data_IF_336931279105
#
_entry.id   IF_336931279105
#
_cell.length_a   1.000
_cell.length_b   1.000
_cell.length_c   1.000
_cell.angle_alpha   90.00
_cell.angle_beta   90.00
_cell.angle_gamma   90.00
#
_symmetry.space_group_name_H-M   'P 1'
#
loop_
_entity.id
_entity.type
_entity.pdbx_description
1 polymer ?
#
# COMPACT_ATOMS: atom_id res chain seq x y z
N UNK A 1 4.81 -6.10 24.25
CA UNK A 1 4.36 -5.24 23.40
C UNK A 1 3.14 -4.94 23.03
N UNK A 2 2.69 -4.07 23.59
CA UNK A 2 0.65 -3.55 23.37
C UNK A 2 0.31 -3.42 21.72
N UNK A 3 0.13 -3.89 20.96
CA UNK A 3 -0.40 -4.07 19.95
C UNK A 3 -1.31 -4.48 19.75
N UNK A 4 -2.05 -4.00 19.10
CA UNK A 4 -3.78 -4.73 18.90
C UNK A 4 -3.83 -4.43 17.17
N UNK A 5 -3.89 -5.84 16.77
CA UNK A 5 -4.52 -5.58 15.33
C UNK A 5 -5.61 -5.91 14.96
N UNK A 6 -6.52 -5.07 13.99
CA UNK A 6 -8.04 -5.17 14.25
C UNK A 6 -7.61 -5.59 12.30
N UNK A 7 -8.82 -6.87 12.29
CA UNK A 7 -9.11 -7.05 10.91
C UNK A 7 -10.38 -6.30 10.53
N UNK A 8 -10.46 -5.11 10.02
CA UNK A 8 -10.82 -4.68 9.93
C UNK A 8 -10.86 -3.42 8.83
N UNK A 9 -11.60 -3.24 7.62
CA UNK A 9 -11.05 -2.26 6.54
C UNK A 9 -10.62 -0.75 7.24
N UNK A 10 -9.31 -0.93 6.43
CA UNK A 10 -8.86 0.78 6.97
C UNK A 10 -9.53 2.18 6.85
N UNK A 11 -10.04 1.81 5.92
CA UNK A 11 -11.68 2.75 5.31
C UNK A 11 -12.44 1.80 5.55
N UNK A 12 -13.31 2.20 6.19
CA UNK A 12 -14.91 1.92 5.40
C UNK A 12 -15.52 2.15 4.95
N UNK A 13 -15.41 1.53 3.26
CA UNK A 13 -15.92 1.58 2.03
C UNK A 13 -17.55 2.39 2.28
N UNK A 14 -17.88 3.42 2.14
CA UNK A 14 -19.79 3.65 2.03
C UNK A 14 -19.59 2.71 1.49
N UNK A 15 -20.97 2.26 1.81
CA UNK A 15 -21.96 1.92 1.45
C UNK A 15 -22.68 2.08 0.22
N UNK A 16 -22.61 2.90 -0.37
CA UNK A 16 -23.12 3.88 -0.74
C UNK A 16 -22.12 4.11 -2.43
N UNK A 17 -20.76 3.91 -2.00
CA UNK A 17 -19.74 4.27 -3.23
C UNK A 17 -20.69 4.09 -4.34
N UNK A 18 -20.93 4.80 -5.22
CA UNK A 18 -21.88 4.21 -6.23
C UNK A 18 -20.65 4.09 -7.28
N UNK A 19 -20.96 2.95 -8.25
CA UNK A 19 -20.18 2.50 -9.06
C UNK A 19 -19.65 3.95 -10.20
N UNK A 20 -18.50 4.57 -9.94
CA UNK A 20 -18.00 5.44 -10.42
C UNK A 20 -17.80 4.87 -11.92
N UNK A 21 -18.65 4.14 -12.71
CA UNK A 21 -17.61 3.91 -14.04
C UNK A 21 -16.96 5.41 -14.84
N UNK A 22 -15.76 5.52 -13.99
CA UNK A 22 -14.84 5.61 -15.06
C UNK A 22 -15.14 4.71 -15.99
N UNK A 23 -15.38 5.13 -16.97
CA UNK A 23 -15.43 4.40 -18.45
C UNK A 23 -14.09 4.82 -19.18
N UNK A 24 -13.18 3.81 -18.26
CA UNK A 24 -12.04 3.63 -19.47
C UNK A 24 -12.45 2.73 -19.67
N UNK A 25 -12.44 2.35 -21.43
CA UNK A 25 -12.99 0.94 -21.67
C UNK A 25 -11.50 -0.14 -21.18
N UNK A 26 -12.21 -0.44 -20.39
CA UNK A 26 -11.49 -1.24 -19.56
C UNK A 26 -10.60 -2.67 -20.15
N UNK A 27 -9.44 -2.47 -19.67
CA UNK A 27 -8.50 -3.40 -20.29
C UNK A 27 -8.86 -4.94 -19.19
N UNK A 28 -9.52 -5.59 -19.93
CA UNK A 28 -10.02 -6.80 -19.10
C UNK A 28 -8.39 -7.56 -19.25
N UNK A 29 -8.95 -8.66 -17.98
CA UNK A 29 -7.74 -9.49 -17.85
C UNK A 29 -7.22 -10.60 -18.57
N UNK A 30 -7.94 -10.79 -19.56
CA UNK A 30 -7.36 -11.28 -21.05
C UNK A 30 -6.86 -10.54 -22.55
N UNK A 31 -7.41 -8.78 -21.86
CA UNK A 31 -6.65 -7.88 -22.88
C UNK A 31 -4.66 -8.06 -22.65
N UNK A 32 -4.59 -7.68 -21.55
CA UNK A 32 -3.61 -7.98 -20.74
C UNK A 32 -2.53 -8.63 -21.88
N UNK A 33 -3.11 -9.92 -21.82
CA UNK A 33 -2.62 -11.14 -22.44
C UNK A 33 -2.33 -10.32 -24.34
N UNK A 34 -3.23 -9.65 -24.66
CA UNK A 34 -3.44 -9.39 -25.92
C UNK A 34 -2.34 -8.36 -26.17
N UNK A 35 -2.07 -7.49 -27.55
CA UNK A 35 -1.74 -6.66 -28.01
C UNK A 35 -2.38 -5.05 -27.61
N UNK A 36 -2.47 -4.47 -26.49
CA UNK A 36 -2.36 -3.03 -26.15
C UNK A 36 -1.75 -1.87 -27.19
N UNK A 37 -2.73 -1.01 -27.72
CA UNK A 37 -2.72 0.06 -28.43
C UNK A 37 -2.14 1.23 -27.14
N UNK A 38 -1.15 1.53 -26.88
CA UNK A 38 -0.95 2.37 -25.84
C UNK A 38 -1.00 3.82 -26.27
N UNK A 39 -0.34 3.96 -27.68
CA UNK A 39 -0.13 4.76 -27.90
C UNK A 39 -1.30 5.51 -28.38
N UNK A 40 -2.17 4.49 -28.71
CA UNK A 40 -4.20 4.89 -28.92
C UNK A 40 -4.78 5.52 -27.72
N UNK A 41 -3.97 5.09 -26.34
CA UNK A 41 -5.28 5.09 -25.63
C UNK A 41 -5.55 6.77 -25.19
N UNK A 42 -6.82 7.14 -24.95
CA UNK A 42 -7.14 8.77 -24.54
C UNK A 42 -6.87 9.44 -23.12
N UNK A 43 -5.20 8.35 -22.80
CA UNK A 43 -5.34 9.09 -21.61
C UNK A 43 -3.80 10.06 -21.26
N UNK A 44 -3.00 10.67 -20.51
CA UNK A 44 -2.44 11.33 -20.10
C UNK A 44 -1.10 10.89 -20.09
N UNK A 45 0.24 11.18 -20.86
CA UNK A 45 1.46 10.22 -20.34
C UNK A 45 2.12 9.12 -19.34
N UNK A 46 1.65 9.84 -18.68
CA UNK A 46 2.06 9.41 -16.98
C UNK A 46 1.13 8.32 -17.37
N UNK A 47 0.22 8.05 -17.57
CA UNK A 47 -1.28 6.87 -17.45
C UNK A 47 -1.13 5.70 -18.42
N UNK A 48 -0.41 6.60 -19.56
CA UNK A 48 0.57 5.54 -20.80
C UNK A 48 1.41 4.72 -20.14
N UNK A 49 2.52 5.41 -19.26
CA UNK A 49 3.70 4.79 -18.81
C UNK A 49 3.77 3.90 -18.00
N UNK A 50 2.72 3.92 -17.15
CA UNK A 50 1.99 3.26 -16.31
C UNK A 50 1.23 2.01 -16.59
N UNK A 51 0.65 2.21 -17.47
CA UNK A 51 -0.49 0.54 -18.17
C UNK A 51 1.26 -0.20 -19.16
N UNK A 52 2.04 0.72 -19.45
CA UNK A 52 3.22 -0.11 -20.43
C UNK A 52 4.13 -0.97 -19.82
N UNK A 53 4.18 -0.52 -18.22
CA UNK A 53 4.99 -0.95 -17.00
C UNK A 53 3.80 -2.34 -17.04
N UNK A 54 2.95 -2.17 -16.62
CA UNK A 54 1.66 -2.81 -16.09
C UNK A 54 2.06 -4.25 -16.93
N UNK A 55 1.95 -3.61 -18.32
CA UNK A 55 1.96 -4.70 -19.66
C UNK A 55 3.39 -5.46 -19.31
N UNK A 56 4.82 -4.96 -18.85
CA UNK A 56 6.07 -4.96 -18.53
C UNK A 56 5.78 -6.22 -17.50
N UNK A 57 5.93 -6.08 -16.88
CA UNK A 57 5.58 -6.82 -15.99
C UNK A 57 4.48 -8.28 -15.54
N UNK A 58 3.19 -8.03 -16.82
CA UNK A 58 2.42 -9.23 -16.78
C UNK A 58 3.34 -10.00 -17.99
N UNK A 59 4.27 -9.90 -19.26
CA UNK A 59 4.74 -10.37 -20.08
C UNK A 59 5.61 -11.20 -19.69
N UNK A 60 6.54 -10.34 -18.53
CA UNK A 60 7.73 -11.62 -18.15
C UNK A 60 7.57 -12.76 -17.35
N UNK A 61 6.29 -12.97 -17.28
CA UNK A 61 5.38 -14.47 -16.66
C UNK A 61 6.29 -15.27 -16.76
N UNK A 62 6.52 -15.17 -15.18
CA UNK A 62 7.33 -16.05 -14.17
C UNK A 62 8.92 -15.37 -14.10
N UNK A 63 9.38 -14.94 -14.87
CA UNK A 63 10.77 -14.54 -14.71
C UNK A 63 10.61 -12.88 -14.09
N UNK A 64 9.56 -12.78 -12.67
CA UNK A 64 9.82 -11.26 -12.15
C UNK A 64 10.80 -11.24 -11.47
N UNK A 65 11.36 -10.48 -12.54
CA UNK A 65 12.72 -9.85 -11.68
C UNK A 65 12.33 -8.36 -11.26
N UNK A 66 12.23 -8.53 -9.81
CA UNK A 66 11.99 -7.76 -8.48
C UNK A 66 11.76 -6.16 -8.92
N UNK A 67 12.95 -5.90 -10.13
CA UNK A 67 13.29 -4.81 -10.95
C UNK A 67 12.01 -4.28 -11.47
N UNK A 68 11.18 -5.21 -12.36
CA UNK A 68 9.83 -4.51 -12.95
C UNK A 68 8.96 -4.68 -12.37
N UNK A 69 9.05 -5.25 -11.04
CA UNK A 69 7.92 -5.04 -10.24
C UNK A 69 8.00 -3.41 -9.27
N UNK A 70 9.37 -3.28 -9.01
CA UNK A 70 9.69 -1.94 -8.68
C UNK A 70 9.64 -1.13 -9.22
N UNK A 71 9.73 -1.04 -10.44
CA UNK A 71 9.84 0.00 -11.22
C UNK A 71 8.18 0.11 -11.42
N UNK A 72 7.23 -0.45 -12.00
CA UNK A 72 5.41 -0.59 -12.04
C UNK A 72 5.34 0.22 -10.49
N UNK A 73 5.72 -0.26 -9.27
CA UNK A 73 5.28 0.37 -8.11
C UNK A 73 5.52 2.06 -7.92
N UNK A 74 6.83 2.03 -7.95
CA UNK A 74 7.47 3.53 -8.36
C UNK A 74 6.78 4.59 -9.08
N UNK A 75 6.46 4.00 -10.56
CA UNK A 75 5.76 4.50 -11.24
C UNK A 75 4.23 5.02 -10.81
N UNK A 76 3.39 3.89 -10.04
CA UNK A 76 2.38 3.79 -9.74
C UNK A 76 2.24 5.18 -8.72
N UNK A 77 2.91 5.09 -8.18
CA UNK A 77 3.11 6.01 -6.42
C UNK A 77 3.44 7.45 -6.92
N UNK A 78 3.99 7.61 -7.92
CA UNK A 78 4.35 8.69 -8.68
C UNK A 78 2.78 9.35 -9.05
N UNK A 79 2.26 8.53 -10.48
CA UNK A 79 1.19 8.96 -10.82
C UNK A 79 0.04 9.44 -9.81
N UNK A 80 0.26 8.53 -8.37
CA UNK A 80 -0.85 8.95 -7.38
C UNK A 80 -0.20 9.62 -6.66
N UNK A 81 0.92 10.84 -6.85
CA UNK A 81 1.53 12.03 -6.50
C UNK A 81 1.44 11.56 -4.51
N UNK A 82 2.01 10.37 -4.23
CA UNK A 82 2.52 9.81 -2.75
C UNK A 82 3.67 9.91 -2.48
N UNK A 83 4.87 10.90 -3.20
CA UNK A 83 5.45 11.46 -3.05
C UNK A 83 5.78 13.18 -3.46
N UNK A 84 4.57 13.31 -3.55
CA UNK A 84 4.56 15.25 -3.47
C UNK A 84 4.11 15.74 -1.84
N UNK A 85 5.10 16.86 -1.76
CA UNK A 85 4.54 17.55 -0.51
C UNK A 85 3.34 17.82 -0.31
N UNK A 86 2.66 17.27 1.07
CA UNK A 86 3.44 16.78 2.02
C UNK A 86 3.53 15.36 2.74
N UNK A 87 3.35 14.71 1.45
CA UNK A 87 3.54 13.15 1.39
C UNK A 87 4.97 12.99 1.09
N UNK A 88 5.48 11.77 1.85
CA UNK A 88 6.80 11.27 1.56
C UNK A 88 6.78 10.14 1.07
N UNK A 89 7.05 9.32 0.19
CA UNK A 89 7.57 7.97 0.19
C UNK A 89 8.59 7.35 0.53
N UNK A 90 8.94 6.39 1.50
CA UNK A 90 10.15 5.52 1.82
C UNK A 90 9.61 4.51 1.19
N UNK A 91 10.86 3.87 0.45
CA UNK A 91 10.91 2.32 -0.43
C UNK A 91 12.07 1.72 1.03
N UNK A 92 11.73 0.19 1.30
CA UNK A 92 12.02 -0.12 1.90
C UNK A 92 13.12 0.43 3.42
N UNK A 93 12.47 1.40 3.93
CA UNK A 93 12.77 1.83 5.30
C UNK A 93 12.71 1.23 6.55
N UNK A 94 14.13 0.99 6.76
CA UNK A 94 14.40 0.21 8.08
C UNK A 94 13.93 0.90 9.59
N UNK A 95 12.68 0.23 9.61
CA UNK A 95 12.13 0.85 11.24
C UNK A 95 12.48 -0.27 12.24
N UNK A 96 13.67 0.59 13.04
CA UNK A 96 13.78 -0.03 14.37
C UNK A 96 13.77 0.70 15.64
N UNK A 97 12.91 -0.26 16.86
CA UNK A 97 12.72 0.80 17.74
C UNK A 97 12.95 -0.11 18.83
N UNK A 98 13.82 0.48 19.56
CA UNK A 98 14.91 0.38 20.80
C UNK A 98 13.78 0.10 22.26
N UNK A 99 13.37 -1.24 22.68
CA UNK A 99 12.15 -0.70 23.56
C UNK A 99 13.21 -1.16 25.21
N UNK A 100 13.29 -0.33 25.56
CA UNK A 100 14.28 -0.33 26.99
C UNK A 100 15.08 -0.34 26.79
N UNK A 101 16.44 -0.36 27.91
CA UNK A 101 18.02 -0.30 28.12
C UNK A 101 18.86 -1.83 27.51
N UNK A 102 18.10 -2.47 27.13
CA UNK A 102 18.67 -3.33 27.79
C UNK A 102 18.41 -4.66 26.73
N UNK A 103 17.49 -4.54 25.81
CA UNK A 103 16.60 -5.53 24.93
C UNK A 103 17.12 -5.21 23.34
N UNK A 104 16.95 -6.38 22.33
CA UNK A 104 17.22 -6.59 20.96
C UNK A 104 16.19 -5.68 20.11
N UNK A 105 16.32 -5.03 19.33
CA UNK A 105 15.90 -3.75 18.71
C UNK A 105 14.82 -4.98 18.07
N UNK A 106 13.50 -4.24 17.96
CA UNK A 106 12.34 -4.63 17.31
C UNK A 106 12.22 -4.00 15.98
N UNK A 107 12.84 -4.59 14.62
CA UNK A 107 13.03 -4.26 13.49
C UNK A 107 12.12 -4.61 12.47
N UNK A 108 11.27 -4.00 11.68
CA UNK A 108 10.67 -3.61 10.66
C UNK A 108 10.93 -2.96 9.11
N UNK A 109 11.17 -4.12 8.17
CA UNK A 109 11.46 -3.34 7.06
C UNK A 109 10.06 -3.83 6.23
N UNK A 110 9.44 -2.85 6.19
CA UNK A 110 7.98 -2.50 4.79
C UNK A 110 8.69 -2.17 3.57
N UNK A 111 8.56 -3.22 2.75
CA UNK A 111 8.63 -2.39 1.31
C UNK A 111 8.48 -0.86 0.88
N UNK A 112 7.41 -0.30 1.23
CA UNK A 112 6.96 1.35 1.01
C UNK A 112 5.85 1.77 2.07
N UNK A 113 6.76 3.04 2.77
CA UNK A 113 6.57 3.45 3.51
C UNK A 113 5.27 4.97 3.38
N UNK A 114 4.04 5.34 3.52
CA UNK A 114 3.67 6.72 3.05
C UNK A 114 3.62 7.39 4.47
N UNK A 115 3.84 8.55 4.75
CA UNK A 115 4.02 9.72 5.49
C UNK A 115 3.45 10.75 4.95
N UNK A 116 2.58 11.70 5.99
CA UNK A 116 2.53 12.99 5.91
C UNK A 116 3.40 13.96 7.28
N UNK A 117 3.92 15.10 6.77
CA UNK A 117 5.22 15.57 7.40
C UNK A 117 4.23 15.93 9.00
N UNK A 118 3.36 15.78 9.07
CA UNK A 118 2.20 16.82 10.26
C UNK A 118 1.26 15.91 11.06
N UNK A 119 1.05 14.61 10.80
CA UNK A 119 0.37 13.14 11.13
C UNK A 119 1.07 12.44 12.05
N UNK A 120 0.29 11.77 13.03
CA UNK A 120 0.28 10.81 13.78
C UNK A 120 0.34 9.16 13.17
N UNK A 121 -0.78 9.43 12.15
CA UNK A 121 -0.98 8.26 11.13
C UNK A 121 0.33 7.74 10.26
N UNK A 122 0.45 6.40 10.04
CA UNK A 122 1.15 5.95 9.29
C UNK A 122 0.33 4.79 8.42
N UNK A 123 0.86 4.91 7.07
CA UNK A 123 0.29 3.93 5.98
C UNK A 123 1.27 3.29 5.89
N UNK A 124 1.10 1.81 5.71
CA UNK A 124 2.58 0.86 4.72
C UNK A 124 1.86 -0.09 4.20
N UNK A 125 2.62 -0.15 3.04
CA UNK A 125 1.75 -0.64 1.78
C UNK A 125 2.79 -1.84 1.79
N UNK A 126 2.95 -3.54 1.98
CA UNK A 126 3.48 -4.36 1.52
C UNK A 126 3.20 -5.05 -0.26
N UNK A 127 4.13 -4.63 -0.41
CA UNK A 127 3.98 -5.17 -2.62
C UNK A 127 4.55 -6.83 -2.26
N UNK A 128 4.28 -8.31 -2.50
CA UNK A 128 5.54 -8.80 -3.05
C UNK A 128 4.44 -9.31 -4.02
N UNK A 129 5.46 -9.24 -5.68
CA UNK A 129 5.29 -9.23 -6.39
C UNK A 129 4.38 -8.12 -6.79
N UNK A 130 2.94 -8.96 -7.83
CA UNK A 130 1.80 -8.02 -8.02
C UNK A 130 1.03 -7.93 -6.52
N UNK A 131 1.36 -8.07 -5.29
CA UNK A 131 0.26 -8.82 -4.33
C UNK A 131 0.48 -7.52 -3.13
N UNK A 132 -0.61 -7.24 -3.02
CA UNK A 132 -0.88 -5.62 -2.33
C UNK A 132 -1.29 -6.49 -1.03
N UNK A 133 -0.91 -5.50 0.26
CA UNK A 133 -1.28 -5.74 1.67
C UNK A 133 -0.90 -4.23 2.05
N UNK A 134 -1.87 -3.69 2.85
CA UNK A 134 -2.33 -2.32 2.98
C UNK A 134 -2.49 -2.40 4.81
N UNK A 135 -1.46 -1.41 5.79
CA UNK A 135 -1.85 -1.29 6.40
C UNK A 135 -1.46 0.68 7.20
N UNK A 136 -2.74 0.69 7.95
CA UNK A 136 -2.66 1.94 9.24
C UNK A 136 -2.40 1.35 10.40
N UNK A 137 -1.63 2.31 10.75
CA UNK A 137 -0.92 2.87 12.17
C UNK A 137 -1.89 4.55 12.89
N UNK A 138 -2.05 4.09 14.16
CA UNK A 138 -1.97 4.90 14.95
C UNK A 138 -1.40 5.04 16.07
N UNK A 139 -0.48 6.23 16.26
CA UNK A 139 0.67 6.06 17.32
C UNK A 139 0.20 7.54 18.50
N UNK A 140 -0.30 6.76 19.18
CA UNK A 140 -0.60 8.70 20.30
C UNK A 140 0.69 8.74 20.93
N UNK A 141 0.97 10.02 20.90
CA UNK A 141 2.06 10.72 21.77
C UNK A 141 2.25 10.09 23.17
N UNK A 142 1.43 9.86 23.99
CA UNK A 142 1.23 9.25 25.18
C UNK A 142 2.24 7.46 25.05
N UNK A 143 1.95 6.62 23.99
CA UNK A 143 2.24 5.68 23.75
C UNK A 143 3.67 5.68 23.31
N UNK A 144 3.89 6.69 22.82
CA UNK A 144 5.39 7.02 22.15
C UNK A 144 6.37 7.18 23.51
N UNK A 145 5.89 8.00 24.47
CA UNK A 145 6.00 8.50 25.39
C UNK A 145 6.27 6.78 26.95
N UNK A 146 5.75 6.73 26.31
CA UNK A 146 5.74 5.14 27.51
C UNK A 146 6.89 4.40 26.82
N UNK A 147 6.65 4.29 25.68
CA UNK A 147 7.83 3.31 25.00
C UNK A 147 9.18 3.83 25.47
N UNK A 148 9.55 5.28 25.12
CA UNK A 148 10.76 5.37 26.08
C UNK A 148 11.62 5.41 26.58
N UNK A 149 10.11 5.08 28.22
CA UNK A 149 11.19 3.89 29.45
C UNK A 149 10.68 3.25 29.55
N UNK A 150 10.32 2.20 28.52
CA UNK A 150 10.51 1.10 28.66
C UNK A 150 9.08 0.13 27.52
N UNK A 151 8.65 -0.66 27.52
CA UNK A 151 7.55 -1.25 26.98
C UNK A 151 6.24 -0.86 27.55
N UNK A 152 4.91 -0.42 26.67
CA UNK A 152 4.32 0.13 26.80
C UNK A 152 3.29 -0.98 28.08
N UNK A 153 2.90 -0.90 29.34
CA UNK A 153 1.90 -1.62 30.22
C UNK A 153 0.90 -1.46 29.69
N UNK A 154 0.26 0.27 29.78
CA UNK A 154 -0.87 0.99 29.72
C UNK A 154 -1.60 1.49 28.34
N UNK A 155 -0.57 2.07 27.68
CA UNK A 155 -0.53 2.78 26.39
C UNK A 155 -0.96 1.03 25.01
N UNK A 156 -1.47 1.23 24.21
CA UNK A 156 -1.25 0.46 22.57
C UNK A 156 -1.22 1.26 21.86
N UNK A 157 -0.81 0.55 21.15
CA UNK A 157 -0.55 0.96 19.45
C UNK A 157 -1.86 -0.11 18.44
N UNK A 158 -2.46 0.75 17.46
CA UNK A 158 -3.64 0.03 16.78
C UNK A 158 -2.92 -0.30 15.81
N UNK A 159 -3.14 -1.28 14.80
CA UNK A 159 -2.61 -1.53 13.23
C UNK A 159 -3.83 -2.04 12.93
N UNK A 160 -4.65 -1.52 11.54
CA UNK A 160 -5.66 -1.82 10.79
C UNK A 160 -4.67 -3.07 9.76
N UNK A 161 -5.18 -3.79 9.20
CA UNK A 161 -4.40 -4.58 7.96
C UNK A 161 -5.72 -4.41 7.05
N UNK A 162 -5.68 -4.85 5.63
CA UNK A 162 -6.03 -5.00 4.56
C UNK A 162 -5.77 -5.77 3.65
N UNK A 163 -5.93 -6.63 3.06
CA UNK A 163 -6.98 -7.63 3.48
C UNK A 163 -6.77 -8.49 4.71
N UNK A 164 -7.92 -9.05 5.56
CA UNK A 164 -7.42 -9.60 6.89
C UNK A 164 -6.67 -10.72 6.21
N UNK A 165 -6.09 -11.20 7.51
CA UNK A 165 -4.71 -12.35 7.20
C UNK A 165 -5.31 -13.76 6.66
N UNK A 166 -6.60 -13.32 6.84
CA UNK A 166 -7.22 -14.85 6.75
C UNK A 166 -7.06 -16.31 8.07
N UNK A 167 -7.62 -17.32 7.52
CA UNK A 167 -7.78 -18.51 8.37
C UNK A 167 -6.46 -19.22 8.60
N UNK A 168 -5.98 -19.10 7.35
CA UNK A 168 -4.44 -20.19 7.39
C UNK A 168 -3.42 -19.35 8.00
N UNK A 169 -2.44 -19.91 9.04
CA UNK A 169 -1.41 -19.29 9.33
C UNK A 169 -0.30 -18.77 8.37
N UNK A 170 -0.50 -19.84 6.81
CA UNK A 170 0.55 -19.29 6.21
C UNK A 170 -0.04 -18.86 4.72
N UNK A 171 -0.89 -18.84 4.67
CA UNK A 171 -1.75 -18.27 3.61
C UNK A 171 -1.54 -16.41 3.20
N UNK A 172 -0.87 -16.43 2.53
CA UNK A 172 -0.61 -14.88 1.96
C UNK A 172 -2.44 -14.26 1.58
N UNK A 173 -2.86 -13.67 2.20
CA UNK A 173 -4.51 -12.55 2.16
C UNK A 173 -3.86 -11.09 1.64
N UNK A 174 -4.09 -11.56 0.15
CA UNK A 174 -3.21 -10.20 -0.11
C UNK A 174 -4.10 -9.94 -1.38
N UNK A 175 -4.68 -8.40 -2.10
CA UNK A 175 -4.85 -7.73 -3.21
C UNK A 175 -3.96 -8.27 -4.23
N UNK A 176 -4.58 -8.71 -5.75
CA UNK A 176 -3.50 -8.90 -6.68
C UNK A 176 -3.59 -7.97 -7.77
N UNK A 177 -2.83 -6.98 -8.13
CA UNK A 177 -3.05 -5.83 -9.10
C UNK A 177 -3.10 -6.14 -10.36
N UNK A 178 -2.89 -7.60 -10.71
CA UNK A 178 -3.20 -8.65 -12.00
C UNK A 178 -4.85 -8.79 -12.22
N UNK A 179 -5.65 -8.84 -11.31
CA UNK A 179 -6.90 -8.83 -10.98
C UNK A 179 -7.60 -7.75 -11.13
N UNK A 180 -8.63 -7.63 -11.97
CA UNK A 180 -9.56 -6.73 -12.28
C UNK A 180 -10.11 -5.99 -11.26
N UNK A 181 -11.33 -7.08 -10.58
CA UNK A 181 -11.56 -6.35 -9.43
C UNK A 181 -10.89 -6.11 -8.23
N UNK A 182 -9.32 -6.06 -7.60
CA UNK A 182 -8.74 -6.02 -7.29
C UNK A 182 -7.99 -4.85 -7.63
N UNK A 183 -7.66 -4.65 -8.84
CA UNK A 183 -7.26 -3.28 -9.29
C UNK A 183 -7.89 -2.26 -8.95
N UNK A 184 -9.17 -2.36 -8.44
CA UNK A 184 -10.37 -1.02 -8.21
C UNK A 184 -10.42 -0.51 -6.97
N UNK A 185 -9.87 -1.81 -6.05
CA UNK A 185 -9.76 -1.72 -4.83
C UNK A 185 -7.95 -1.22 -4.61
N UNK A 186 -7.48 -1.49 -5.03
CA UNK A 186 -5.87 -1.03 -4.83
C UNK A 186 -6.19 0.71 -4.84
N UNK A 187 -6.27 0.54 -6.43
CA UNK A 187 -6.45 2.40 -7.05
C UNK A 187 -7.26 2.98 -5.81
N UNK A 188 -8.20 2.80 -4.63
CA UNK A 188 -9.63 3.35 -4.19
C UNK A 188 -8.36 3.47 -2.70
N UNK A 189 -8.41 2.59 -2.38
CA UNK A 189 -7.11 2.79 -1.01
C UNK A 189 -6.00 3.27 -1.53
N UNK A 190 -5.41 3.42 -2.23
CA UNK A 190 -4.10 4.62 -2.91
C UNK A 190 -4.51 5.84 -2.55
N UNK A 191 -5.90 6.10 -3.43
CA UNK A 191 -6.53 7.63 -3.08
C UNK A 191 -7.39 8.14 -1.95
N UNK A 192 -7.76 7.05 -1.41
CA UNK A 192 -7.66 6.98 0.35
C UNK A 192 -6.70 7.62 1.18
N UNK A 193 -5.74 7.38 1.03
CA UNK A 193 -4.43 7.01 1.56
C UNK A 193 -4.26 8.47 1.32
N UNK A 194 -4.13 9.14 0.29
CA UNK A 194 -3.21 10.10 -0.25
C UNK A 194 -4.07 11.51 0.14
N UNK A 195 -5.67 11.90 0.32
CA UNK A 195 -6.43 12.32 0.59
C UNK A 195 -6.71 12.64 1.88
N UNK A 196 -6.61 11.51 2.73
CA UNK A 196 -6.32 11.53 4.12
C UNK A 196 -5.31 11.99 5.05
N UNK A 197 -3.91 11.96 4.20
CA UNK A 197 -2.79 12.58 4.51
C UNK A 197 -2.68 13.82 4.01
N UNK A 198 -3.34 14.26 3.16
CA UNK A 198 -3.29 15.79 2.70
C UNK A 198 -4.57 17.07 3.57
N UNK A 199 -5.33 15.97 4.12
CA UNK A 199 -6.51 16.73 4.74
C UNK A 199 -6.06 17.49 5.89
#
# INVERSE_FOLDING_TARGET
MHIRVHDQEIFTLPAEYPEREVHVECIADNAWRSYVNIDGLPIGAQYKTLVDEVKTVYDASNNLSEYYVDTFVSTLFHVMKMNDYPLSINAQQVLVVDIGEQEEPIVSVPDFIIRATRTSEMYAIRIIGTLFTFYKAFITPEYVMESLLGYPQERYMDVFRYPPPGQAAYSLNALDFCKLDHRKVIAHYLHMISTELTA
#
